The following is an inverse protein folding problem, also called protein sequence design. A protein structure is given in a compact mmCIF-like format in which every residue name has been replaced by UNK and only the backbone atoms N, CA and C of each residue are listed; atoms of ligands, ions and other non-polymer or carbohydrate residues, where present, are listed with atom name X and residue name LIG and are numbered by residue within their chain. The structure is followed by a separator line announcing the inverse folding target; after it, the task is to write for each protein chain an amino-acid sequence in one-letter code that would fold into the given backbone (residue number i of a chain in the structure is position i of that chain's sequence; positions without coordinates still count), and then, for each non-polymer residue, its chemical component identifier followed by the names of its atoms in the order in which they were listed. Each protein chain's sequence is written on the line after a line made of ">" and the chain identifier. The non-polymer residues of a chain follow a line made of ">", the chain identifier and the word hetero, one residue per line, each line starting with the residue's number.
data_IF_597309177356
#
_entry.id   IF_597309177356
#
_cell.length_a   1.000
_cell.length_b   1.000
_cell.length_c   1.000
_cell.angle_alpha   90.00
_cell.angle_beta   90.00
_cell.angle_gamma   90.00
#
_symmetry.space_group_name_H-M   'P 1'
#
loop_
_entity.id
_entity.type
_entity.pdbx_description
1 polymer ?
#
# COMPACT_ATOMS: atom_id res chain seq x y z
N UNK A 1 80.58 -31.64 -83.70
CA UNK A 1 80.04 -32.25 -82.64
C UNK A 1 80.63 -31.77 -81.06
N UNK A 2 80.00 -30.91 -80.53
CA UNK A 2 78.61 -31.60 -79.36
C UNK A 2 78.08 -30.65 -79.38
N UNK A 3 76.75 -30.50 -78.95
CA UNK A 3 75.73 -29.99 -78.57
C UNK A 3 75.63 -29.38 -76.83
N UNK A 4 76.34 -28.58 -76.24
CA UNK A 4 75.63 -28.13 -74.83
C UNK A 4 74.90 -27.52 -74.94
N UNK A 5 73.29 -27.66 -74.91
CA UNK A 5 72.32 -27.42 -74.14
C UNK A 5 71.66 -27.78 -73.17
N UNK A 6 72.70 -27.00 -72.15
CA UNK A 6 72.00 -27.03 -70.67
C UNK A 6 71.08 -25.93 -70.59
N UNK A 7 69.98 -25.99 -71.42
CA UNK A 7 68.44 -25.72 -70.38
C UNK A 7 68.60 -25.26 -69.38
N UNK A 8 68.22 -23.62 -70.06
CA UNK A 8 67.45 -22.79 -68.50
C UNK A 8 65.87 -23.22 -68.62
N UNK A 9 65.75 -23.82 -69.05
CA UNK A 9 64.34 -24.52 -68.67
C UNK A 9 64.16 -25.06 -67.51
N UNK A 10 65.10 -26.49 -67.68
CA UNK A 10 64.88 -26.70 -66.31
C UNK A 10 65.32 -25.52 -64.97
N UNK A 11 65.94 -25.01 -65.19
CA UNK A 11 66.51 -23.78 -63.84
C UNK A 11 65.57 -23.03 -63.67
N UNK A 12 64.55 -22.43 -64.38
CA UNK A 12 63.19 -22.12 -64.55
C UNK A 12 61.92 -22.59 -63.88
N UNK A 13 62.00 -24.63 -63.53
CA UNK A 13 60.61 -25.15 -63.80
C UNK A 13 61.83 -25.14 -61.97
N UNK A 14 62.52 -25.28 -61.68
CA UNK A 14 62.95 -25.82 -60.29
C UNK A 14 63.12 -24.15 -59.46
N UNK A 15 62.77 -22.76 -60.17
CA UNK A 15 62.62 -21.75 -59.43
C UNK A 15 60.87 -21.59 -59.16
N UNK A 16 60.58 -22.20 -60.65
CA UNK A 16 58.52 -22.18 -59.94
C UNK A 16 58.36 -23.25 -58.84
N UNK A 17 58.86 -24.40 -58.92
CA UNK A 17 58.65 -25.25 -57.85
C UNK A 17 59.43 -25.02 -56.59
N UNK A 18 60.23 -24.39 -56.20
CA UNK A 18 60.78 -23.54 -55.11
C UNK A 18 59.66 -22.36 -54.50
N UNK A 19 59.65 -21.29 -55.57
CA UNK A 19 58.56 -20.51 -55.33
C UNK A 19 57.03 -21.36 -54.96
N UNK A 20 56.08 -21.99 -55.90
CA UNK A 20 55.47 -22.35 -54.95
C UNK A 20 55.70 -23.10 -53.50
N UNK A 21 56.42 -24.12 -53.06
CA UNK A 21 56.71 -24.96 -52.27
C UNK A 21 56.48 -23.61 -50.88
N UNK A 22 57.41 -22.28 -51.19
CA UNK A 22 57.64 -21.02 -50.35
C UNK A 22 55.91 -20.23 -50.13
N UNK A 23 55.37 -20.15 -51.40
CA UNK A 23 53.34 -19.72 -50.86
C UNK A 23 53.01 -20.77 -50.51
N UNK A 24 52.89 -22.13 -50.78
CA UNK A 24 52.56 -23.09 -49.79
C UNK A 24 52.73 -23.22 -48.62
N UNK A 25 54.25 -23.32 -48.17
CA UNK A 25 54.38 -23.11 -46.77
C UNK A 25 53.70 -21.57 -46.02
N UNK A 26 54.02 -20.31 -46.76
CA UNK A 26 53.59 -19.23 -46.15
C UNK A 26 52.20 -19.58 -45.78
N UNK A 27 51.43 -19.93 -46.66
CA UNK A 27 49.91 -19.92 -46.78
C UNK A 27 49.70 -21.08 -46.04
N UNK A 28 50.38 -21.83 -45.13
CA UNK A 28 49.61 -22.86 -44.50
C UNK A 28 50.06 -22.48 -42.85
N UNK A 29 51.46 -21.47 -42.43
CA UNK A 29 51.79 -20.70 -41.45
C UNK A 29 50.23 -19.44 -41.17
N UNK A 30 49.88 -19.18 -42.48
CA UNK A 30 48.85 -18.20 -41.93
C UNK A 30 47.71 -17.89 -41.93
N UNK A 31 47.50 -19.73 -42.79
CA UNK A 31 46.14 -20.28 -42.06
C UNK A 31 45.87 -20.72 -40.42
N UNK A 32 46.88 -21.55 -40.15
CA UNK A 32 47.27 -22.15 -38.70
C UNK A 32 46.80 -20.62 -38.24
N UNK A 33 47.90 -19.53 -37.96
CA UNK A 33 47.65 -18.36 -37.58
C UNK A 33 46.22 -18.08 -37.25
N UNK A 34 45.61 -17.69 -38.69
CA UNK A 34 44.05 -17.58 -38.60
C UNK A 34 42.70 -18.22 -37.73
N UNK A 35 43.29 -19.62 -37.69
CA UNK A 35 42.33 -20.72 -37.23
C UNK A 35 42.66 -20.55 -35.65
N UNK A 36 44.13 -20.20 -35.64
CA UNK A 36 44.48 -19.79 -33.64
C UNK A 36 43.96 -18.56 -33.07
N UNK A 37 43.87 -17.61 -34.11
CA UNK A 37 43.01 -16.03 -33.99
C UNK A 37 41.75 -16.68 -33.52
N UNK A 38 40.84 -17.16 -34.81
CA UNK A 38 39.33 -17.48 -34.67
C UNK A 38 39.06 -17.98 -33.20
N UNK A 39 40.15 -19.36 -32.75
CA UNK A 39 39.68 -19.89 -31.66
C UNK A 39 40.17 -18.95 -30.10
N UNK A 40 40.96 -18.42 -30.69
CA UNK A 40 40.92 -16.99 -29.05
C UNK A 40 39.52 -16.44 -29.40
N UNK A 41 39.24 -16.07 -30.34
CA UNK A 41 38.58 -14.68 -30.30
C UNK A 41 37.16 -15.48 -30.21
N UNK A 42 36.90 -17.26 -30.51
CA UNK A 42 35.45 -17.42 -30.29
C UNK A 42 35.65 -17.79 -28.59
N UNK A 43 36.56 -18.30 -27.74
CA UNK A 43 36.85 -18.02 -26.50
C UNK A 43 36.78 -16.83 -25.08
N UNK A 44 36.55 -15.73 -26.15
CA UNK A 44 36.55 -14.64 -25.30
C UNK A 44 35.10 -13.68 -25.89
N UNK A 45 34.54 -14.14 -26.74
CA UNK A 45 33.20 -14.11 -26.99
C UNK A 45 32.05 -15.15 -25.90
N UNK A 46 32.78 -16.19 -25.87
CA UNK A 46 32.30 -17.65 -25.24
C UNK A 46 32.01 -17.03 -23.72
N UNK A 47 33.64 -16.41 -22.87
CA UNK A 47 33.61 -15.93 -21.43
C UNK A 47 32.57 -14.42 -21.14
N UNK A 48 32.80 -13.77 -22.94
CA UNK A 48 31.78 -12.65 -22.24
C UNK A 48 30.25 -13.10 -22.67
N UNK A 49 30.04 -13.60 -22.94
CA UNK A 49 29.04 -14.26 -22.96
C UNK A 49 28.36 -14.59 -21.42
N UNK A 50 28.82 -15.57 -20.70
CA UNK A 50 29.16 -16.44 -19.62
C UNK A 50 28.67 -15.26 -18.60
N UNK A 51 29.90 -14.08 -18.94
CA UNK A 51 30.05 -12.82 -17.58
C UNK A 51 28.57 -12.46 -18.26
N UNK A 52 27.90 -11.80 -19.46
CA UNK A 52 26.79 -10.86 -19.05
C UNK A 52 25.31 -12.25 -18.32
N UNK A 53 25.03 -13.36 -18.45
CA UNK A 53 24.48 -14.04 -18.24
C UNK A 53 24.75 -13.91 -16.84
N UNK A 54 25.73 -14.15 -15.79
CA UNK A 54 25.65 -13.93 -14.74
C UNK A 54 25.55 -12.70 -13.84
N UNK A 55 25.55 -11.36 -14.86
CA UNK A 55 24.91 -10.21 -14.42
C UNK A 55 23.72 -10.29 -14.41
N UNK A 56 22.81 -10.85 -15.30
CA UNK A 56 21.54 -10.55 -15.69
C UNK A 56 21.36 -11.65 -14.58
N UNK A 57 21.53 -12.90 -14.16
CA UNK A 57 21.06 -13.42 -13.02
C UNK A 57 21.38 -12.43 -11.96
N UNK A 58 22.46 -11.84 -11.57
CA UNK A 58 22.60 -11.48 -10.10
C UNK A 58 21.04 -10.25 -10.11
N UNK A 59 21.44 -9.55 -11.01
CA UNK A 59 20.09 -8.02 -11.10
C UNK A 59 19.01 -8.97 -11.23
N UNK A 60 18.54 -9.88 -11.58
CA UNK A 60 16.93 -10.46 -11.32
C UNK A 60 17.00 -10.95 -9.86
N UNK A 61 18.10 -11.29 -9.05
CA UNK A 61 18.20 -11.58 -7.98
C UNK A 61 18.06 -10.55 -6.59
N UNK A 62 18.83 -9.63 -7.22
CA UNK A 62 18.79 -8.50 -6.32
C UNK A 62 17.21 -8.00 -6.72
N UNK A 63 16.67 -7.80 -7.44
CA UNK A 63 15.24 -7.10 -7.98
C UNK A 63 14.33 -8.06 -7.05
N UNK A 64 14.37 -9.13 -6.35
CA UNK A 64 13.72 -10.42 -5.63
C UNK A 64 13.91 -10.11 -4.30
N UNK A 65 15.48 -9.57 -4.10
CA UNK A 65 15.66 -9.11 -2.61
C UNK A 65 15.05 -8.08 -1.79
N UNK A 66 15.08 -6.76 -3.53
CA UNK A 66 14.18 -5.36 -3.24
C UNK A 66 12.62 -5.98 -2.68
N UNK A 67 12.14 -6.45 -3.28
CA UNK A 67 10.68 -7.08 -3.32
C UNK A 67 10.35 -7.73 -2.10
N UNK A 68 11.43 -9.00 -1.59
CA UNK A 68 11.35 -9.44 -0.43
C UNK A 68 11.51 -8.37 0.64
N UNK A 69 12.22 -7.48 0.81
CA UNK A 69 12.94 -6.72 1.80
C UNK A 69 11.54 -5.53 1.88
N UNK A 70 11.35 -5.12 0.95
CA UNK A 70 9.58 -4.19 1.00
C UNK A 70 8.72 -5.08 1.78
N UNK A 71 8.45 -6.53 1.50
CA UNK A 71 7.11 -7.44 2.03
C UNK A 71 7.07 -7.86 2.94
N UNK A 72 8.55 -7.40 3.41
CA UNK A 72 8.96 -7.50 4.86
C UNK A 72 9.04 -6.99 5.89
N UNK A 73 9.30 -5.75 5.53
CA UNK A 73 8.82 -4.15 6.10
C UNK A 73 7.33 -3.99 6.02
N UNK A 74 6.46 -4.00 5.28
CA UNK A 74 5.16 -4.60 5.73
C UNK A 74 4.57 -5.16 6.57
N UNK A 75 4.95 -5.73 6.65
CA UNK A 75 4.40 -7.06 7.51
C UNK A 75 4.73 -6.99 9.15
N UNK A 76 5.88 -6.67 9.48
CA UNK A 76 7.27 -5.94 10.54
C UNK A 76 6.10 -4.67 11.13
N UNK A 77 5.67 -3.86 10.16
CA UNK A 77 4.89 -2.43 10.32
C UNK A 77 3.32 -2.97 10.77
N UNK A 78 2.62 -4.33 10.19
CA UNK A 78 1.32 -4.64 10.65
C UNK A 78 1.58 -5.90 11.76
N UNK A 79 2.55 -6.19 12.06
CA UNK A 79 2.88 -6.98 13.04
C UNK A 79 2.69 -6.12 14.62
N UNK A 80 3.72 -5.13 14.27
CA UNK A 80 3.96 -4.20 15.48
C UNK A 80 2.42 -3.41 15.77
N UNK A 81 1.69 -3.21 14.49
CA UNK A 81 0.12 -2.09 14.66
C UNK A 81 -0.59 -3.09 15.80
N UNK A 82 -0.75 -4.59 15.03
CA UNK A 82 -1.37 -5.82 15.72
C UNK A 82 -1.06 -5.84 17.36
N UNK A 83 0.75 -5.89 17.73
CA UNK A 83 0.69 -6.27 19.15
C UNK A 83 0.02 -4.84 20.14
N UNK A 84 0.13 -3.75 19.52
CA UNK A 84 0.00 -2.48 20.01
C UNK A 84 -1.45 -2.54 20.33
N UNK A 85 -2.11 -2.66 19.11
CA UNK A 85 -3.98 -2.83 19.21
C UNK A 85 -4.01 -4.36 20.50
N UNK A 86 -3.58 -5.45 20.78
CA UNK A 86 -3.64 -6.45 21.35
C UNK A 86 -3.53 -5.63 22.94
N UNK A 87 -2.14 -5.38 23.13
CA UNK A 87 -2.05 -4.56 24.19
C UNK A 87 -3.32 -2.96 24.82
N UNK A 88 -3.68 -2.54 23.85
CA UNK A 88 -4.60 -1.60 24.05
C UNK A 88 -5.99 -2.45 24.30
N UNK A 89 -6.47 -3.80 23.78
CA UNK A 89 -7.36 -4.15 23.73
C UNK A 89 -7.44 -5.19 25.17
N UNK A 90 -6.08 -5.56 25.70
CA UNK A 90 -6.04 -6.65 27.12
C UNK A 90 -6.18 -5.15 28.04
N UNK A 91 -5.39 -4.70 27.96
CA UNK A 91 -6.14 -3.21 29.05
C UNK A 91 -7.59 -2.66 28.71
N UNK A 92 -8.31 -2.92 28.09
CA UNK A 92 -9.40 -1.93 27.89
C UNK A 92 -10.73 -3.39 28.28
N UNK A 93 -10.19 -4.68 28.06
CA UNK A 93 -11.11 -5.92 28.54
C UNK A 93 -10.98 -5.94 29.45
N UNK A 94 -9.31 -5.56 30.86
CA UNK A 94 -9.71 -5.71 32.24
C UNK A 94 -10.88 -4.45 32.76
N UNK A 95 -11.06 -3.58 31.76
CA UNK A 95 -11.85 -2.10 32.29
C UNK A 95 -13.41 -2.56 32.37
N UNK A 96 -13.28 -3.21 30.86
CA UNK A 96 -14.82 -3.67 30.65
C UNK A 96 -15.53 -4.65 31.15
N UNK A 97 -14.69 -5.46 31.94
CA UNK A 97 -15.02 -6.23 32.91
C UNK A 97 -15.65 -5.60 34.38
N UNK A 98 -15.64 -4.48 34.37
CA UNK A 98 -15.95 -3.48 35.79
C UNK A 98 -17.44 -2.47 35.24
N UNK A 99 -17.75 -2.58 33.79
CA UNK A 99 -19.04 -1.73 33.35
C UNK A 99 -19.83 -2.66 32.79
N UNK A 100 -20.18 -3.93 33.36
CA UNK A 100 -21.38 -4.58 32.97
C UNK A 100 -22.50 -4.67 33.15
N UNK A 101 -22.96 -3.37 33.14
CA UNK A 101 -24.74 -3.19 32.87
C UNK A 101 -25.25 -1.75 32.61
N UNK A 102 -25.26 -1.74 30.88
CA UNK A 102 -25.76 -0.88 30.11
C UNK A 102 -25.91 -1.69 28.87
N UNK A 103 -26.76 -1.85 27.89
CA UNK A 103 -26.72 -1.98 26.54
C UNK A 103 -26.26 -0.41 25.61
N UNK A 104 -25.45 0.04 25.20
CA UNK A 104 -25.31 1.28 24.57
C UNK A 104 -26.18 1.39 23.94
N UNK A 105 -26.99 3.01 23.96
CA UNK A 105 -28.07 3.43 22.79
C UNK A 105 -27.35 3.26 21.28
N UNK A 106 -26.26 3.36 21.08
CA UNK A 106 -25.07 4.05 19.88
C UNK A 106 -23.93 4.06 20.24
N UNK A 107 -22.91 3.47 18.80
CA UNK A 107 -21.60 4.02 19.25
C UNK A 107 -21.66 4.78 18.11
N UNK A 108 -20.62 5.91 18.80
CA UNK A 108 -20.28 6.86 17.90
C UNK A 108 -19.16 6.88 17.26
N UNK A 109 -18.94 6.89 16.22
CA UNK A 109 -17.64 7.10 15.31
C UNK A 109 -17.67 8.60 14.58
N UNK A 110 -16.32 8.75 14.39
CA UNK A 110 -15.81 9.87 13.97
C UNK A 110 -14.85 9.37 12.67
N UNK A 111 -15.14 9.20 11.32
CA UNK A 111 -14.37 9.58 10.47
C UNK A 111 -13.26 10.19 10.24
N UNK A 112 -12.44 9.88 10.37
CA UNK A 112 -11.16 10.46 10.24
C UNK A 112 -10.02 10.30 9.19
N UNK A 113 -8.87 10.91 7.87
CA UNK A 113 -7.89 10.64 7.42
C UNK A 113 -6.26 10.91 7.64
N UNK A 114 -6.52 12.84 7.59
CA UNK A 114 -5.25 13.12 7.34
C UNK A 114 -5.53 14.62 7.79
N UNK A 115 -6.47 14.74 8.38
CA UNK A 115 -6.79 16.65 8.85
C UNK A 115 -6.89 16.50 10.89
N UNK A 116 -5.33 16.67 11.69
CA UNK A 116 -5.49 16.56 12.99
C UNK A 116 -6.20 17.60 14.00
N UNK A 117 -5.76 18.45 12.88
CA UNK A 117 -6.48 20.24 13.70
C UNK A 117 -8.22 20.10 13.89
N UNK A 118 -8.59 19.42 11.98
CA UNK A 118 -10.46 19.06 12.00
C UNK A 118 -10.61 18.31 13.44
N UNK A 119 -10.06 17.08 13.51
CA UNK A 119 -10.02 15.89 14.13
C UNK A 119 -10.40 16.35 15.94
N UNK A 120 -9.40 17.35 15.94
CA UNK A 120 -9.21 17.70 17.72
C UNK A 120 -10.66 18.67 17.79
N UNK A 121 -10.83 19.14 16.87
CA UNK A 121 -12.25 20.23 16.94
C UNK A 121 -13.23 19.37 17.49
N UNK A 122 -13.65 18.38 16.43
CA UNK A 122 -14.27 17.53 16.93
C UNK A 122 -14.63 16.59 17.82
N UNK A 123 -13.41 16.25 17.87
CA UNK A 123 -13.30 15.12 19.50
C UNK A 123 -13.60 16.39 20.51
N UNK A 124 -12.78 17.36 20.85
CA UNK A 124 -13.61 18.54 21.98
C UNK A 124 -15.09 18.41 21.36
N UNK A 125 -15.64 19.21 20.87
CA UNK A 125 -17.21 19.33 20.55
C UNK A 125 -17.74 18.06 20.72
N UNK A 126 -17.51 17.20 20.92
CA UNK A 126 -18.06 15.70 21.36
C UNK A 126 -17.98 15.64 22.64
N UNK A 127 -16.76 15.42 22.78
CA UNK A 127 -16.46 15.45 24.48
C UNK A 127 -16.91 16.18 25.40
N UNK A 128 -17.33 17.36 24.60
CA UNK A 128 -18.34 18.07 25.61
C UNK A 128 -19.54 18.24 26.37
N UNK A 129 -20.11 16.98 25.16
CA UNK A 129 -21.54 16.51 26.03
C UNK A 129 -21.52 15.29 25.95
N UNK A 130 -20.44 14.23 25.71
CA UNK A 130 -20.72 13.00 25.84
C UNK A 130 -20.16 12.41 26.66
N UNK A 131 -19.38 13.02 27.73
CA UNK A 131 -18.94 12.49 29.29
C UNK A 131 -19.77 12.18 29.96
N UNK A 132 -20.69 12.81 29.90
CA UNK A 132 -22.17 12.22 30.88
C UNK A 132 -23.05 11.46 30.61
N UNK A 133 -22.88 11.10 29.78
CA UNK A 133 -23.70 9.63 28.74
C UNK A 133 -22.55 8.78 28.04
N UNK A 134 -21.34 8.78 28.48
CA UNK A 134 -20.60 7.86 27.93
C UNK A 134 -20.43 6.19 27.86
N UNK A 135 -21.30 5.87 28.80
CA UNK A 135 -21.83 4.34 29.00
C UNK A 135 -23.14 4.01 27.88
N UNK A 136 -23.68 5.26 27.49
CA UNK A 136 -24.81 5.10 26.01
C UNK A 136 -24.44 5.26 25.26
N UNK A 137 -23.42 6.11 24.76
CA UNK A 137 -22.73 6.72 23.64
C UNK A 137 -20.99 6.68 23.89
N UNK A 138 -20.65 5.17 23.69
CA UNK A 138 -19.13 4.91 23.41
C UNK A 138 -18.67 5.61 22.29
N UNK A 139 -17.51 6.23 22.20
CA UNK A 139 -17.26 7.15 20.89
C UNK A 139 -15.59 6.15 20.69
N UNK A 140 -15.53 6.41 19.60
CA UNK A 140 -14.78 6.04 18.16
C UNK A 140 -13.96 7.23 17.53
N UNK A 141 -12.57 6.79 17.03
CA UNK A 141 -12.27 7.24 15.93
C UNK A 141 -11.71 6.43 15.05
N UNK A 142 -11.94 6.76 13.62
CA UNK A 142 -11.66 5.12 12.49
C UNK A 142 -10.75 6.25 11.43
N UNK A 143 -9.83 6.08 11.52
CA UNK A 143 -8.63 6.72 10.74
C UNK A 143 -8.86 5.83 9.42
N UNK A 144 -8.32 6.32 8.51
CA UNK A 144 -8.04 6.05 7.24
C UNK A 144 -6.63 6.24 6.63
N UNK A 145 -5.74 5.69 6.38
CA UNK A 145 -4.14 5.80 6.26
C UNK A 145 -3.48 6.55 7.59
N UNK A 146 -2.23 6.43 7.38
CA UNK A 146 -1.29 6.01 8.07
C UNK A 146 -0.91 7.66 8.81
N UNK A 147 -1.78 8.78 8.38
CA UNK A 147 -0.97 9.51 9.04
C UNK A 147 -0.95 9.96 10.65
N UNK A 148 0.34 9.99 11.08
CA UNK A 148 0.63 9.90 12.33
C UNK A 148 0.60 10.66 12.75
N UNK A 149 -0.09 12.22 12.44
CA UNK A 149 -0.70 13.05 13.52
C UNK A 149 -1.69 12.79 13.79
N UNK A 150 -2.73 12.35 13.11
CA UNK A 150 -4.22 11.97 13.22
C UNK A 150 -3.80 11.01 14.24
N UNK A 151 -3.37 9.87 14.19
CA UNK A 151 -3.43 9.02 15.29
C UNK A 151 -2.61 9.46 16.24
N UNK A 152 -1.73 10.02 16.48
CA UNK A 152 -0.93 10.70 18.02
C UNK A 152 -2.05 11.45 18.32
N UNK A 153 -2.85 12.31 17.71
CA UNK A 153 -4.32 13.39 18.21
C UNK A 153 -5.38 12.32 18.89
N UNK A 154 -5.62 10.97 18.02
CA UNK A 154 -6.43 10.44 18.71
C UNK A 154 -6.08 9.41 20.18
N UNK A 155 -4.58 9.23 19.42
CA UNK A 155 -4.54 8.35 21.23
C UNK A 155 -4.41 9.21 21.99
N UNK A 156 -4.00 10.43 21.70
CA UNK A 156 -3.83 11.03 23.37
C UNK A 156 -5.16 11.53 24.14
N UNK A 157 -6.20 10.89 23.32
CA UNK A 157 -7.34 11.18 24.35
C UNK A 157 -7.68 9.94 24.78
N UNK A 158 -7.67 9.61 26.61
CA UNK A 158 -8.35 8.47 27.04
C UNK A 158 -9.79 7.64 27.04
N UNK A 159 -10.86 8.74 26.65
CA UNK A 159 -12.07 8.39 26.57
C UNK A 159 -12.79 8.23 25.49
N UNK A 160 -11.99 7.77 24.50
CA UNK A 160 -12.58 6.70 22.98
C UNK A 160 -11.84 5.85 22.81
N UNK A 161 -11.98 5.51 21.84
CA UNK A 161 -11.37 3.99 20.99
C UNK A 161 -10.89 4.30 19.42
N UNK A 162 -9.61 3.50 19.81
CA UNK A 162 -8.96 4.38 18.04
C UNK A 162 -9.26 3.21 17.38
N UNK A 163 -9.60 3.10 16.08
CA UNK A 163 -9.37 2.20 15.20
C UNK A 163 -8.54 2.50 14.20
N UNK A 164 -8.11 2.39 13.00
CA UNK A 164 -7.48 2.56 11.78
C UNK A 164 -7.30 1.31 10.59
N UNK A 165 -7.30 2.11 9.59
CA UNK A 165 -7.73 1.38 8.51
C UNK A 165 -6.28 1.48 7.45
N UNK A 166 -6.13 0.32 6.81
CA UNK A 166 -4.67 0.86 6.31
C UNK A 166 -5.21 -0.70 4.66
N UNK A 167 -5.91 0.20 4.00
CA UNK A 167 -5.75 -0.52 2.55
C UNK A 167 -4.75 0.04 1.94
N UNK A 168 -3.71 -0.64 1.37
CA UNK A 168 -2.86 -0.44 0.37
C UNK A 168 -3.14 -1.14 -0.79
N UNK A 169 -4.41 -1.20 -1.18
CA UNK A 169 -4.93 -1.99 -2.56
C UNK A 169 -4.62 -0.60 -3.48
N UNK A 170 -4.33 -1.25 -4.96
CA UNK A 170 -4.76 -0.20 -5.70
C UNK A 170 -5.97 -0.03 -5.79
N UNK A 171 -6.59 1.11 -6.22
CA UNK A 171 -7.85 1.91 -6.25
C UNK A 171 -8.14 1.66 -7.95
N UNK A 172 -8.75 0.11 -8.63
CA UNK A 172 -9.22 0.77 -9.80
C UNK A 172 -10.56 1.27 -9.96
N UNK A 173 -10.92 2.37 -10.98
CA UNK A 173 -11.94 2.93 -10.95
C UNK A 173 -12.93 2.39 -11.89
N UNK A 174 -14.02 2.18 -11.99
CA UNK A 174 -15.28 1.51 -13.02
C UNK A 174 -15.21 2.09 -14.51
N UNK A 175 -15.12 3.56 -14.18
CA UNK A 175 -14.84 4.11 -15.71
C UNK A 175 -13.76 5.28 -15.17
N UNK A 176 -13.15 5.53 -16.93
CA UNK A 176 -12.11 6.57 -16.82
C UNK A 176 -12.52 8.40 -16.04
N UNK A 177 -11.69 8.75 -15.60
CA UNK A 177 -12.14 10.31 -15.24
C UNK A 177 -12.86 10.37 -13.68
N UNK A 178 -13.31 8.63 -13.00
CA UNK A 178 -13.54 8.89 -11.72
C UNK A 178 -12.46 8.99 -10.89
N UNK A 179 -12.75 9.84 -9.42
CA UNK A 179 -11.76 10.52 -8.30
C UNK A 179 -12.05 9.15 -7.57
N UNK A 180 -10.65 9.21 -7.87
CA UNK A 180 -9.81 7.31 -6.87
C UNK A 180 -10.70 8.05 -5.06
N UNK A 181 -10.56 9.26 -5.04
CA UNK A 181 -10.56 10.12 -3.55
C UNK A 181 -11.91 9.27 -2.62
N UNK A 182 -13.27 9.50 -3.62
CA UNK A 182 -14.23 8.86 -2.99
C UNK A 182 -14.70 7.71 -2.87
N UNK A 183 -13.73 6.47 -3.73
CA UNK A 183 -13.32 5.29 -3.75
C UNK A 183 -12.39 4.42 -2.47
N UNK A 184 -11.86 5.72 -1.89
CA UNK A 184 -11.20 5.27 -0.73
C UNK A 184 -11.90 5.30 0.49
N UNK A 185 -12.88 6.91 0.40
CA UNK A 185 -13.97 7.06 1.59
C UNK A 185 -15.34 6.00 1.61
N UNK A 186 -15.40 5.44 0.34
CA UNK A 186 -16.43 4.38 0.58
C UNK A 186 -15.64 3.12 1.19
N UNK A 187 -14.53 2.73 0.73
CA UNK A 187 -14.29 1.54 1.21
C UNK A 187 -13.62 2.23 3.04
N UNK A 188 -13.26 3.03 3.51
CA UNK A 188 -12.90 3.48 4.64
C UNK A 188 -14.40 3.60 5.60
N UNK A 189 -15.25 3.94 4.64
CA UNK A 189 -16.84 4.25 5.60
C UNK A 189 -17.26 2.43 6.41
N UNK A 190 -17.11 1.45 4.88
CA UNK A 190 -17.84 -0.08 4.64
C UNK A 190 -16.34 -0.59 6.17
N UNK A 191 -15.22 -0.60 5.91
CA UNK A 191 -14.79 -1.24 7.10
C UNK A 191 -15.14 -0.81 8.48
N UNK A 192 -14.92 0.44 8.61
CA UNK A 192 -15.44 1.05 9.78
C UNK A 192 -16.60 0.75 9.61
N UNK A 193 -17.65 0.57 9.38
CA UNK A 193 -18.77 0.28 9.88
C UNK A 193 -18.93 -1.61 10.03
N UNK A 194 -18.01 -2.69 8.93
CA UNK A 194 -17.72 -3.94 9.95
C UNK A 194 -17.07 -3.84 10.99
N UNK A 195 -16.29 -3.31 11.37
CA UNK A 195 -15.85 -2.88 12.63
C UNK A 195 -16.74 -3.03 13.83
N UNK A 196 -17.76 -1.95 13.67
CA UNK A 196 -18.51 -1.33 14.56
C UNK A 196 -19.81 -2.38 14.96
N UNK A 197 -20.57 -3.05 13.46
CA UNK A 197 -21.70 -3.95 13.51
C UNK A 197 -20.77 -5.26 13.53
N UNK A 198 -20.19 -5.88 12.69
CA UNK A 198 -19.98 -7.28 13.10
C UNK A 198 -18.97 -7.72 14.32
N UNK A 199 -17.38 -6.83 14.23
CA UNK A 199 -16.83 -7.15 15.68
C UNK A 199 -17.42 -6.61 16.72
N UNK A 200 -17.51 -5.52 16.88
CA UNK A 200 -18.30 -4.74 18.00
C UNK A 200 -19.51 -5.05 18.45
N UNK A 201 -20.59 -5.66 17.74
CA UNK A 201 -21.75 -6.35 17.94
C UNK A 201 -22.62 -4.50 18.33
N UNK A 202 -22.90 -3.45 17.84
CA UNK A 202 -23.18 -2.29 17.92
C UNK A 202 -24.32 -2.19 17.15
N UNK A 203 -25.71 -2.17 18.05
CA UNK A 203 -26.82 -1.83 17.15
C UNK A 203 -27.41 -1.03 16.07
N UNK A 204 -26.68 0.19 16.79
CA UNK A 204 -26.55 1.40 16.17
C UNK A 204 -25.44 2.40 16.31
N UNK A 205 -25.56 2.96 14.92
CA UNK A 205 -23.82 4.15 15.07
C UNK A 205 -24.57 5.11 14.57
N UNK A 206 -23.74 6.09 15.10
CA UNK A 206 -24.08 7.62 14.61
C UNK A 206 -22.73 7.92 14.16
N UNK A 207 -22.92 8.52 13.04
CA UNK A 207 -21.39 8.98 12.04
C UNK A 207 -21.02 10.41 11.90
N UNK A 208 -20.24 10.98 12.33
CA UNK A 208 -19.71 12.10 12.57
C UNK A 208 -18.31 12.06 11.07
N UNK A 209 -18.18 13.12 10.66
CA UNK A 209 -16.81 13.37 9.94
C UNK A 209 -16.07 14.30 10.97
N UNK A 210 -14.63 14.12 9.99
CA UNK A 210 -13.78 14.67 11.29
C UNK A 210 -13.68 16.28 11.21
N UNK A 211 -14.56 17.46 10.52
CA UNK A 211 -15.43 18.70 10.54
C UNK A 211 -16.81 18.67 10.71
N UNK A 212 -16.76 18.19 11.50
CA UNK A 212 -18.51 18.97 12.45
C UNK A 212 -17.83 19.25 13.97
N UNK A 213 -19.15 20.16 14.13
CA UNK A 213 -19.52 20.16 15.32
C UNK A 213 -20.96 20.36 15.83
N UNK A 214 -21.01 19.52 16.75
CA UNK A 214 -22.00 19.07 17.77
C UNK A 214 -23.35 20.23 18.32
N UNK A 215 -24.47 20.18 18.07
CA UNK A 215 -25.30 20.69 18.92
C UNK A 215 -25.20 20.40 20.95
N UNK A 216 -25.71 21.53 22.17
CA UNK A 216 -25.94 21.07 23.33
C UNK A 216 -27.07 19.69 23.45
N UNK A 217 -27.79 19.18 22.17
CA UNK A 217 -28.86 18.93 22.94
C UNK A 217 -28.62 17.21 21.92
N UNK A 218 -27.24 17.18 21.15
CA UNK A 218 -27.11 16.01 19.86
C UNK A 218 -27.51 14.70 20.46
N UNK A 219 -27.43 14.74 21.64
CA UNK A 219 -27.18 12.95 22.56
C UNK A 219 -28.68 12.53 22.56
N UNK A 220 -29.63 13.63 23.49
CA UNK A 220 -30.89 13.93 23.60
C UNK A 220 -31.44 13.74 22.75
N UNK A 221 -31.26 14.35 21.07
CA UNK A 221 -32.01 14.38 19.68
C UNK A 221 -32.10 12.64 19.48
N UNK A 222 -30.55 12.09 19.19
CA UNK A 222 -30.61 10.84 19.00
C UNK A 222 -31.00 9.45 20.06
N UNK A 223 -31.11 9.96 21.35
CA UNK A 223 -31.40 8.76 21.90
C UNK A 223 -33.21 8.75 21.83
N UNK A 224 -33.43 9.94 21.96
CA UNK A 224 -35.26 10.06 21.63
C UNK A 224 -35.69 10.00 20.52
N UNK A 225 -35.21 9.42 18.98
CA UNK A 225 -35.51 8.80 17.91
C UNK A 225 -34.92 7.68 17.94
N UNK A 226 -34.33 7.08 18.90
CA UNK A 226 -33.34 5.46 18.45
C UNK A 226 -34.43 4.62 18.65
N UNK A 227 -35.96 4.61 19.75
CA UNK A 227 -37.06 3.73 19.33
C UNK A 227 -37.86 3.79 17.93
N UNK A 228 -37.54 5.13 17.48
CA UNK A 228 -38.43 5.29 16.24
C UNK A 228 -37.77 4.86 15.06
N UNK A 229 -36.37 4.67 14.99
CA UNK A 229 -35.75 4.00 14.20
C UNK A 229 -35.93 2.81 14.38
N UNK A 230 -35.86 2.18 14.86
CA UNK A 230 -36.49 0.76 15.35
C UNK A 230 -37.56 -0.12 14.77
N UNK A 231 -38.69 0.63 15.42
CA UNK A 231 -40.28 0.33 15.50
C UNK A 231 -40.76 0.57 14.09
N UNK A 232 -40.15 1.78 13.60
CA UNK A 232 -40.96 2.53 12.02
C UNK A 232 -39.75 1.44 10.71
N UNK A 233 -40.23 0.73 10.01
CA UNK A 233 -39.76 0.23 8.84
C UNK A 233 -39.17 1.01 8.17
N UNK A 234 -40.43 2.10 8.01
CA UNK A 234 -40.03 2.97 6.72
C UNK A 234 -39.10 3.83 7.04
N UNK A 235 -38.26 4.09 8.46
CA UNK A 235 -37.28 5.01 8.32
C UNK A 235 -35.93 4.36 7.77
N UNK A 236 -35.14 4.79 7.36
CA UNK A 236 -33.74 4.45 7.07
C UNK A 236 -32.92 4.91 8.15
N UNK A 237 -32.97 6.30 8.50
CA UNK A 237 -31.73 6.72 9.21
C UNK A 237 -32.15 8.04 9.87
N UNK A 238 -31.30 8.51 10.88
CA UNK A 238 -31.70 9.58 11.64
C UNK A 238 -31.26 10.59 11.07
N UNK A 239 -31.15 12.03 10.62
CA UNK A 239 -29.94 12.98 10.31
C UNK A 239 -29.91 13.86 11.36
N UNK A 240 -29.12 14.60 11.67
CA UNK A 240 -28.67 16.22 12.73
C UNK A 240 -28.31 17.22 11.63
N UNK A 241 -28.75 16.89 10.27
CA UNK A 241 -28.64 17.80 9.48
C UNK A 241 -29.91 18.25 8.24
N UNK A 242 -30.54 19.37 8.70
CA UNK A 242 -31.45 20.13 7.88
C UNK A 242 -30.50 20.98 6.69
N UNK A 243 -30.67 20.21 5.21
CA UNK A 243 -30.56 20.74 3.90
C UNK A 243 -30.89 22.31 4.10
N UNK A 244 -31.69 22.73 4.40
CA UNK A 244 -32.50 24.22 4.51
C UNK A 244 -32.31 25.16 5.83
N UNK A 245 -31.42 24.37 6.84
CA UNK A 245 -30.99 24.87 8.16
C UNK A 245 -30.67 26.40 8.09
N UNK A 246 -30.58 26.87 7.30
CA UNK A 246 -30.00 28.65 7.21
C UNK A 246 -30.82 29.03 8.11
N UNK A 247 -30.05 30.30 8.74
CA UNK A 247 -31.07 30.71 9.80
C UNK A 247 -32.13 31.58 9.83
N UNK A 248 -32.06 32.21 8.31
CA UNK A 248 -33.11 32.97 8.01
C UNK A 248 -34.48 32.31 7.36
N UNK A 249 -34.36 30.25 7.64
CA UNK A 249 -35.09 29.35 7.64
C UNK A 249 -35.73 28.51 8.68
N UNK A 250 -35.07 29.12 9.61
CA UNK A 250 -35.29 27.81 10.68
C UNK A 250 -34.94 28.98 12.32
N UNK A 251 -36.16 28.28 13.24
CA UNK A 251 -36.08 28.88 14.59
C UNK A 251 -35.35 28.07 15.28
N UNK A 252 -34.95 28.10 16.50
CA UNK A 252 -34.50 27.46 17.68
C UNK A 252 -35.87 27.62 18.76
N UNK A 253 -36.50 26.03 18.87
CA UNK A 253 -37.70 25.65 19.49
C UNK A 253 -37.77 26.60 20.89
#
# INVERSE_FOLDING_TARGET
>A
MARNFCDFRFLLLFAAGAFIYIQMRIFTTQSEYADRLAAAVESENHCSSQVRMLIDQISSQQGRIVSLEDAKMRQGQECGQLRALVQDLEKRGADRLISKQQVPVAAVVIMACNRPDYLERTIESVLKYQQSVASKFPLFVSQDGPNENVKSKALSYNQLSYMQHLDFKEVHTERPGEIIAYYKIASHYKWALDQLFNEHKFYRVIILEDDMEIAPDFFEYFEATAALLDSDKSIMAVSSWNDNGQKQFVHDP
#
